data_IF_114997540669
#
_entry.id   IF_114997540669
#
_cell.length_a   1.000
_cell.length_b   1.000
_cell.length_c   1.000
_cell.angle_alpha   90.00
_cell.angle_beta   90.00
_cell.angle_gamma   90.00
#
_symmetry.space_group_name_H-M   'P 1'
#
loop_
_entity.id
_entity.type
_entity.pdbx_description
1 polymer ?
#
# COMPACT_ATOMS: atom_id res chain seq x y z
N UNK A 1 -14.74 57.17 29.21
CA UNK A 1 -12.77 57.50 29.17
C UNK A 1 -12.28 56.42 28.84
N UNK A 2 -11.63 56.58 27.45
CA UNK A 2 -10.86 55.94 26.54
C UNK A 2 -9.67 55.12 27.21
N UNK A 3 -9.71 53.59 27.14
CA UNK A 3 -7.94 52.88 27.12
C UNK A 3 -8.41 51.95 26.17
N UNK A 4 -8.03 52.36 24.78
CA UNK A 4 -6.85 52.42 24.08
C UNK A 4 -6.07 50.93 24.15
N UNK A 5 -5.39 50.50 23.25
CA UNK A 5 -4.31 49.61 23.03
C UNK A 5 -4.73 48.19 23.38
N UNK A 6 -4.91 47.23 22.14
CA UNK A 6 -4.05 46.75 20.86
C UNK A 6 -3.01 45.88 21.21
N UNK A 7 -3.01 44.50 20.82
CA UNK A 7 -2.03 44.09 20.23
C UNK A 7 -2.25 42.64 20.43
N UNK A 8 -2.95 41.69 19.36
CA UNK A 8 -1.99 41.09 18.66
C UNK A 8 -1.12 40.05 19.09
N UNK A 9 -1.37 38.48 19.63
CA UNK A 9 -0.94 37.42 18.75
C UNK A 9 -1.80 36.57 18.19
N UNK A 10 -2.29 36.72 16.83
CA UNK A 10 -2.28 35.64 15.93
C UNK A 10 -1.12 34.96 16.51
N UNK A 11 -1.44 33.43 16.95
CA UNK A 11 -0.37 32.26 16.90
C UNK A 11 -0.20 31.81 15.62
N UNK A 12 0.60 32.72 14.74
CA UNK A 12 0.41 31.88 13.77
C UNK A 12 1.30 30.83 13.57
N UNK A 13 -0.22 29.65 12.98
CA UNK A 13 0.06 28.50 12.36
C UNK A 13 1.33 28.39 11.56
N UNK A 14 2.36 28.13 12.43
CA UNK A 14 3.69 27.61 11.85
C UNK A 14 3.69 26.12 11.32
N UNK A 15 2.48 25.74 10.85
CA UNK A 15 2.22 24.81 9.90
C UNK A 15 3.16 24.68 9.20
N UNK A 16 4.53 24.83 8.93
CA UNK A 16 5.77 24.58 8.17
C UNK A 16 5.63 23.55 7.77
N UNK A 17 4.22 23.71 6.33
CA UNK A 17 4.59 22.03 5.84
C UNK A 17 5.65 21.80 5.34
N UNK A 18 6.60 21.38 5.88
CA UNK A 18 7.70 20.40 5.84
C UNK A 18 7.38 19.84 4.17
N UNK A 19 8.33 19.84 3.07
CA UNK A 19 8.29 18.75 2.40
C UNK A 19 8.52 17.72 2.67
N UNK A 20 7.37 16.59 3.13
CA UNK A 20 7.34 15.56 3.43
C UNK A 20 8.12 14.71 2.40
N UNK A 21 9.69 14.54 2.08
CA UNK A 21 10.28 13.85 1.56
C UNK A 21 9.70 12.63 1.36
N UNK A 22 10.02 11.42 0.74
CA UNK A 22 9.92 10.36 0.99
C UNK A 22 10.77 9.78 2.04
N UNK A 23 11.20 9.46 2.54
CA UNK A 23 11.39 8.75 3.81
C UNK A 23 11.35 6.96 3.38
N UNK A 24 12.61 6.28 3.37
CA UNK A 24 12.73 4.68 4.11
C UNK A 24 11.69 4.35 5.12
N UNK A 25 10.46 3.08 5.59
CA UNK A 25 10.41 3.06 6.05
C UNK A 25 10.90 2.80 7.55
N UNK A 26 10.60 3.54 8.99
CA UNK A 26 11.45 2.79 9.75
C UNK A 26 10.20 1.25 9.66
N UNK A 27 11.33 0.23 10.91
CA UNK A 27 10.97 -1.24 11.13
C UNK A 27 9.57 -1.29 11.11
N UNK A 28 9.08 -0.34 12.37
CA UNK A 28 7.59 -0.12 12.81
C UNK A 28 6.74 0.18 11.37
N UNK A 29 6.92 0.57 10.79
CA UNK A 29 6.19 1.52 9.47
C UNK A 29 5.89 0.06 9.15
N UNK A 30 7.64 -0.48 8.13
CA UNK A 30 7.67 -1.57 7.71
C UNK A 30 6.94 -2.97 7.93
N UNK A 31 6.62 -3.26 9.24
CA UNK A 31 5.78 -4.16 9.62
C UNK A 31 4.37 -4.26 9.74
N UNK A 32 3.96 -2.42 10.10
CA UNK A 32 2.32 -1.94 9.61
C UNK A 32 2.43 -1.92 8.32
N UNK A 33 2.73 -1.84 7.33
CA UNK A 33 2.86 -1.54 5.91
C UNK A 33 2.82 -3.08 5.25
N UNK A 34 3.09 -4.23 5.96
CA UNK A 34 3.65 -5.47 5.30
C UNK A 34 2.01 -6.05 5.46
N UNK A 35 1.48 -5.68 7.16
CA UNK A 35 -0.21 -6.39 7.33
C UNK A 35 -1.29 -5.70 6.37
N UNK A 36 -1.23 -4.45 6.11
CA UNK A 36 -1.85 -3.56 5.25
C UNK A 36 -1.52 -4.27 3.65
N UNK A 37 -0.03 -3.97 3.42
CA UNK A 37 -0.33 -4.44 2.04
C UNK A 37 -0.36 -6.01 1.55
N UNK A 38 -0.54 -7.35 3.15
CA UNK A 38 -1.76 -8.28 2.72
C UNK A 38 -2.81 -8.30 2.26
N UNK A 39 -3.63 -7.16 2.69
CA UNK A 39 -5.14 -6.88 2.55
C UNK A 39 -5.48 -6.59 1.26
N UNK A 40 -4.30 -5.38 0.91
CA UNK A 40 -3.84 -4.86 -0.68
C UNK A 40 -3.63 -6.07 -1.24
N UNK A 41 -2.73 -6.36 -1.28
CA UNK A 41 -2.64 -8.20 -2.37
C UNK A 41 -3.90 -8.64 -2.62
N UNK A 42 -4.21 -9.28 -1.31
CA UNK A 42 -5.21 -9.75 -1.42
C UNK A 42 -6.53 -8.80 -2.33
N UNK A 43 -7.00 -8.20 -2.22
CA UNK A 43 -8.01 -7.53 -2.98
C UNK A 43 -7.66 -7.54 -4.31
N UNK A 44 -6.23 -7.29 -4.83
CA UNK A 44 -5.98 -6.88 -5.76
C UNK A 44 -5.80 -8.26 -7.12
N UNK A 45 -5.73 -9.36 -6.47
CA UNK A 45 -6.04 -10.85 -6.98
C UNK A 45 -7.01 -11.42 -7.06
N UNK A 46 -8.18 -11.06 -6.23
CA UNK A 46 -9.54 -11.84 -5.74
C UNK A 46 -10.59 -11.81 -6.92
N UNK A 47 -10.35 -11.17 -7.58
CA UNK A 47 -11.15 -10.95 -9.15
C UNK A 47 -11.23 -12.69 -9.68
N UNK A 48 -9.68 -13.18 -9.88
CA UNK A 48 -9.27 -13.88 -10.37
C UNK A 48 -9.16 -15.47 -10.10
N UNK A 49 -8.41 -15.16 -9.12
CA UNK A 49 -8.58 -16.56 -8.09
C UNK A 49 -8.87 -16.15 -6.33
N UNK A 50 -9.61 -17.36 -6.11
CA UNK A 50 -10.02 -16.90 -4.12
C UNK A 50 -8.49 -17.47 -3.57
N UNK A 51 -8.19 -16.44 -2.83
CA UNK A 51 -7.38 -17.00 -2.36
C UNK A 51 -7.87 -17.69 -0.54
N UNK A 52 -7.35 -19.14 -0.53
CA UNK A 52 -8.01 -19.84 0.33
C UNK A 52 -7.46 -20.66 1.87
N UNK A 53 -5.81 -20.31 0.92
CA UNK A 53 -5.44 -20.76 2.42
C UNK A 53 -3.84 -19.53 2.71
N UNK A 54 -2.89 -19.75 3.27
CA UNK A 54 -1.67 -19.21 3.74
C UNK A 54 -1.71 -18.00 2.82
N UNK A 55 -1.26 -17.27 3.60
CA UNK A 55 -0.86 -15.92 2.71
C UNK A 55 0.67 -15.34 3.38
N UNK A 56 1.59 -14.66 2.65
CA UNK A 56 2.86 -14.17 2.85
C UNK A 56 3.42 -13.20 1.54
N UNK A 57 3.51 -11.81 2.44
CA UNK A 57 4.01 -10.71 2.00
C UNK A 57 5.48 -10.89 2.21
N UNK A 58 6.74 -10.39 1.26
CA UNK A 58 7.94 -9.87 1.51
C UNK A 58 7.76 -8.63 0.67
N UNK A 59 8.23 -7.56 1.45
CA UNK A 59 8.26 -6.33 1.08
C UNK A 59 10.07 -6.42 0.67
N UNK A 60 10.39 -5.64 -0.29
CA UNK A 60 11.34 -5.44 -1.50
C UNK A 60 12.33 -3.68 -1.01
N UNK A 61 10.68 -2.92 -1.04
CA UNK A 61 10.84 -1.98 -0.87
C UNK A 61 9.71 -1.02 0.06
N UNK A 62 9.96 -0.27 0.78
CA UNK A 62 9.17 0.59 1.31
C UNK A 62 9.10 2.43 2.09
N UNK A 63 8.48 3.34 1.45
CA UNK A 63 8.94 4.15 1.35
C UNK A 63 7.37 5.13 2.50
N UNK A 64 7.51 5.85 3.21
CA UNK A 64 6.49 6.55 4.18
C UNK A 64 6.44 8.01 3.66
N UNK A 65 5.36 8.75 3.03
CA UNK A 65 5.20 9.82 2.58
C UNK A 65 4.09 10.90 2.79
N UNK A 66 3.66 11.85 3.27
CA UNK A 66 3.26 12.51 3.69
C UNK A 66 1.87 11.30 3.75
N UNK A 67 1.84 10.51 5.15
CA UNK A 67 0.68 9.53 5.53
C UNK A 67 0.15 8.78 4.92
N UNK A 68 1.23 8.23 3.35
CA UNK A 68 0.98 7.22 2.65
C UNK A 68 2.07 6.05 2.94
N UNK A 69 2.00 5.02 2.70
CA UNK A 69 3.20 3.99 2.09
C UNK A 69 3.00 3.85 0.97
N UNK A 70 3.99 3.76 0.30
CA UNK A 70 4.70 3.30 -1.30
C UNK A 70 5.43 2.12 -1.13
N UNK A 71 4.49 0.69 -1.11
CA UNK A 71 5.21 -0.64 -0.95
C UNK A 71 5.33 -1.50 -2.46
N UNK A 72 6.87 -1.64 -2.39
CA UNK A 72 6.92 -2.67 -3.38
C UNK A 72 7.21 -4.39 -2.28
N UNK A 73 6.35 -4.94 -3.64
CA UNK A 73 6.49 -6.27 -2.12
C UNK A 73 6.03 -7.53 -3.34
N UNK A 74 6.34 -8.64 -2.89
CA UNK A 74 5.54 -9.70 -3.46
C UNK A 74 4.67 -10.27 -2.36
N UNK A 75 3.64 -10.74 -3.13
CA UNK A 75 2.21 -10.94 -2.26
C UNK A 75 2.60 -12.73 -2.59
N UNK A 76 2.52 -13.79 -1.91
CA UNK A 76 2.57 -15.41 -2.12
C UNK A 76 1.22 -15.62 -1.23
N UNK A 77 0.83 -16.29 -1.97
CA UNK A 77 -0.32 -16.87 -1.49
C UNK A 77 -1.08 -18.50 -2.15
N UNK A 78 -1.86 -19.37 -0.93
CA UNK A 78 -2.58 -20.75 -1.59
C UNK A 78 -3.79 -20.36 -2.15
N UNK A 79 -4.09 -20.64 -2.94
CA UNK A 79 -5.15 -21.08 -3.80
C UNK A 79 -5.73 -22.97 -4.12
N UNK A 80 -6.85 -22.87 -4.75
CA UNK A 80 -7.27 -24.31 -5.02
C UNK A 80 -6.53 -25.06 -5.80
N UNK A 81 -5.43 -24.38 -6.58
CA UNK A 81 -4.51 -24.79 -8.02
C UNK A 81 -3.10 -25.29 -7.09
N UNK A 82 -2.73 -24.63 -6.17
CA UNK A 82 -1.51 -24.71 -5.49
C UNK A 82 -1.00 -23.21 -4.97
N UNK A 83 0.34 -22.85 -5.11
CA UNK A 83 1.22 -21.36 -4.78
C UNK A 83 1.17 -20.79 -5.85
N UNK A 84 0.71 -19.61 -5.23
CA UNK A 84 0.41 -18.33 -6.61
C UNK A 84 1.09 -17.16 -5.93
N UNK A 85 1.63 -16.47 -6.59
CA UNK A 85 2.22 -15.09 -6.21
C UNK A 85 2.13 -14.15 -7.28
N UNK A 86 2.16 -13.10 -6.83
CA UNK A 86 2.01 -11.74 -7.74
C UNK A 86 2.98 -10.50 -6.71
N UNK A 87 4.28 -9.91 -7.71
CA UNK A 87 5.16 -8.59 -7.09
C UNK A 87 4.15 -7.60 -7.49
N UNK A 88 3.73 -6.71 -6.55
CA UNK A 88 3.21 -5.79 -6.79
C UNK A 88 4.08 -4.16 -6.39
N UNK A 89 3.50 -3.28 -7.20
CA UNK A 89 3.93 -2.01 -6.51
C UNK A 89 2.35 -1.30 -5.94
N UNK A 90 2.58 -1.25 -4.81
CA UNK A 90 1.11 -0.51 -4.35
C UNK A 90 1.62 1.05 -3.49
N UNK A 91 0.50 1.75 -3.66
CA UNK A 91 0.15 2.95 -3.03
C UNK A 91 -0.86 3.23 -1.95
N UNK A 92 -1.19 3.44 -0.57
CA UNK A 92 -2.05 3.10 0.07
C UNK A 92 -2.08 4.08 1.85
N UNK A 93 -3.05 4.78 2.05
CA UNK A 93 -3.05 5.41 3.48
C UNK A 93 -2.88 4.41 4.91
N UNK A 94 -2.41 5.42 5.94
CA UNK A 94 -1.65 3.67 7.22
C UNK A 94 -2.70 3.89 7.57
N UNK A 95 -3.97 3.06 7.34
CA UNK A 95 -5.16 2.81 7.29
C UNK A 95 -5.42 1.30 6.30
N UNK A 96 -4.77 1.38 4.89
CA UNK A 96 -4.69 0.44 4.02
C UNK A 96 -5.80 0.85 2.94
N UNK A 97 -6.36 2.29 2.96
CA UNK A 97 -7.29 2.94 2.55
C UNK A 97 -6.89 3.40 1.55
N UNK A 98 -7.75 4.09 -0.15
CA UNK A 98 -7.25 4.79 -0.83
C UNK A 98 -6.32 3.93 -2.03
N UNK A 99 -6.26 2.30 -1.71
CA UNK A 99 -5.01 1.68 -2.04
C UNK A 99 -5.25 1.97 -3.81
N UNK A 100 -4.01 1.97 -4.00
CA UNK A 100 -4.15 1.34 -5.73
C UNK A 100 -2.97 0.70 -5.80
N UNK A 101 -2.93 -0.20 -7.24
CA UNK A 101 -1.70 -1.34 -6.84
C UNK A 101 -1.29 -1.73 -8.57
N UNK A 102 -0.56 -2.09 -8.65
CA UNK A 102 -0.09 -2.24 -10.18
C UNK A 102 0.60 -3.66 -9.69
N UNK A 103 0.26 -4.93 -10.72
CA UNK A 103 1.38 -6.05 -10.55
C UNK A 103 2.14 -6.06 -11.65
N UNK A 104 3.50 -5.88 -11.10
CA UNK A 104 4.61 -5.89 -11.94
C UNK A 104 5.02 -7.28 -12.56
N UNK A 105 4.94 -8.50 -11.72
CA UNK A 105 5.04 -9.50 -12.20
C UNK A 105 4.50 -10.38 -11.75
N UNK A 106 3.68 -11.58 -12.28
CA UNK A 106 2.78 -12.65 -11.59
C UNK A 106 3.40 -14.18 -12.01
N UNK A 107 3.32 -15.31 -11.17
CA UNK A 107 3.57 -16.35 -11.58
C UNK A 107 3.17 -16.80 -12.81
N UNK A 108 3.09 -18.15 -13.04
CA UNK A 108 3.08 -18.93 -14.15
C UNK A 108 1.31 -19.56 -14.12
N UNK A 109 1.14 -19.86 -12.70
CA UNK A 109 -0.18 -20.34 -11.94
C UNK A 109 -1.27 -19.08 -12.08
N UNK A 110 -0.59 -17.79 -11.77
CA UNK A 110 -1.40 -16.45 -11.52
C UNK A 110 -1.74 -16.24 -13.11
N UNK A 111 -0.91 -16.12 -14.20
CA UNK A 111 -1.50 -15.74 -15.51
C UNK A 111 -1.79 -17.00 -15.92
N UNK A 112 -1.94 -18.54 -15.37
CA UNK A 112 -2.90 -19.31 -15.71
C UNK A 112 -4.52 -19.36 -15.66
N UNK A 113 -4.43 -18.73 -13.99
CA UNK A 113 -5.78 -18.29 -13.83
C UNK A 113 -6.54 -16.69 -14.13
N UNK A 114 -5.61 -16.08 -14.83
CA UNK A 114 -6.34 -14.61 -15.40
C UNK A 114 -6.83 -15.15 -16.72
N UNK A 115 -5.85 -15.86 -17.25
CA UNK A 115 -6.69 -16.47 -19.00
C UNK A 115 -7.87 -17.43 -18.49
N UNK A 116 -7.91 -18.10 -17.24
CA UNK A 116 -9.00 -19.03 -17.07
C UNK A 116 -10.52 -18.26 -16.54
N UNK A 117 -9.95 -17.26 -15.99
CA UNK A 117 -11.20 -16.28 -15.68
C UNK A 117 -11.64 -14.61 -16.39
N UNK A 118 -10.65 -15.12 -18.16
CA UNK A 118 -11.22 -14.17 -18.35
C UNK A 118 -10.63 -12.69 -17.95
N UNK A 119 -10.11 -12.22 -17.49
CA UNK A 119 -9.52 -10.99 -16.06
C UNK A 119 -8.31 -10.99 -16.37
N UNK A 120 -7.72 -9.91 -16.58
CA UNK A 120 -6.34 -9.26 -16.81
C UNK A 120 -6.06 -8.60 -15.34
N UNK A 121 -5.16 -8.66 -14.12
CA UNK A 121 -4.84 -7.83 -13.75
C UNK A 121 -4.30 -6.51 -14.16
N UNK A 122 -4.45 -5.47 -13.34
CA UNK A 122 -3.72 -4.28 -13.40
C UNK A 122 -2.48 -4.12 -13.69
N UNK A 123 -1.90 -4.20 -14.85
CA UNK A 123 -0.85 -4.58 -15.29
C UNK A 123 -0.02 -3.06 -15.52
N UNK A 124 1.42 -2.86 -16.25
CA UNK A 124 1.76 -1.63 -16.59
C UNK A 124 1.72 -1.91 -18.15
#
# INVERSE_FOLDING_TARGET
MKKALILSVIALTAAIAAPAFAAPCSEDQEAAAGMLAAGVGKQAVSKVVAVTGKQMVNISACEFRAGSYQVDYKYNFLAADGLYWVELSSKFDGTGGGATSKVVKASPNMAAAEAKAGVKLASN
#
